data_IF_290903554828
#
_entry.id   IF_290903554828
#
_cell.length_a   1.000
_cell.length_b   1.000
_cell.length_c   1.000
_cell.angle_alpha   90.00
_cell.angle_beta   90.00
_cell.angle_gamma   90.00
#
_symmetry.space_group_name_H-M   'P 1'
#
loop_
_entity.id
_entity.type
_entity.pdbx_description
1 polymer ?
#
# COMPACT_ATOMS: atom_id res chain seq x y z
N UNK A 1 15.85 7.05 -17.46
CA UNK A 1 16.03 7.18 -15.88
C UNK A 1 14.78 6.60 -15.72
N UNK A 2 15.20 5.61 -14.03
CA UNK A 2 14.60 4.61 -13.40
C UNK A 2 12.93 4.54 -13.42
N UNK A 3 12.63 3.68 -13.28
CA UNK A 3 10.88 3.74 -12.99
C UNK A 3 10.84 3.76 -11.71
N UNK A 4 11.73 3.93 -10.60
CA UNK A 4 11.15 4.20 -9.53
C UNK A 4 11.16 5.87 -9.10
N UNK A 5 11.63 6.38 -10.30
CA UNK A 5 11.69 8.33 -9.86
C UNK A 5 10.11 8.20 -10.70
N UNK A 6 9.91 7.68 -11.43
CA UNK A 6 8.39 7.87 -11.94
C UNK A 6 7.35 7.28 -11.13
N UNK A 7 7.52 6.50 -10.40
CA UNK A 7 7.18 5.69 -9.24
C UNK A 7 6.42 7.18 -8.26
N UNK A 8 7.61 7.59 -7.75
CA UNK A 8 7.72 8.40 -6.86
C UNK A 8 7.18 9.60 -7.07
N UNK A 9 7.07 10.09 -8.41
CA UNK A 9 6.77 11.76 -8.96
C UNK A 9 5.32 10.88 -8.97
N UNK A 10 4.77 10.03 -9.55
CA UNK A 10 3.17 10.29 -9.76
C UNK A 10 2.44 9.53 -8.60
N UNK A 11 2.95 8.86 -7.62
CA UNK A 11 3.17 8.64 -6.00
C UNK A 11 2.76 10.15 -5.59
N UNK A 12 3.46 11.19 -5.86
CA UNK A 12 3.10 12.23 -5.42
C UNK A 12 2.19 12.93 -5.95
N UNK A 13 1.78 12.98 -7.21
CA UNK A 13 0.95 13.39 -7.94
C UNK A 13 -0.67 12.79 -7.29
N UNK A 14 -0.75 11.31 -6.98
CA UNK A 14 -1.94 10.83 -6.39
C UNK A 14 -2.27 11.26 -5.00
N UNK A 15 -1.41 11.59 -3.99
CA UNK A 15 -1.56 12.04 -2.84
C UNK A 15 -2.04 13.47 -2.64
N UNK A 16 -1.06 14.25 -3.30
CA UNK A 16 -1.40 15.64 -3.69
C UNK A 16 -2.33 16.19 -4.34
N UNK A 17 -3.19 15.62 -5.16
CA UNK A 17 -4.27 15.74 -5.93
C UNK A 17 -5.66 15.96 -4.92
N UNK A 18 -6.04 17.14 -4.90
CA UNK A 18 -7.18 17.53 -4.60
C UNK A 18 -8.43 16.44 -4.90
N UNK A 19 -8.50 15.70 -5.85
CA UNK A 19 -9.42 14.50 -5.68
C UNK A 19 -9.11 13.31 -6.64
N UNK A 20 -9.43 12.18 -5.90
CA UNK A 20 -8.36 10.82 -6.00
C UNK A 20 -8.75 10.49 -7.78
N UNK A 21 -7.61 10.80 -8.64
CA UNK A 21 -7.59 10.53 -9.60
C UNK A 21 -7.47 8.67 -10.32
N UNK A 22 -8.68 8.15 -11.06
CA UNK A 22 -8.85 6.69 -11.32
C UNK A 22 -7.73 6.39 -12.14
N UNK A 23 -7.45 7.18 -13.49
CA UNK A 23 -6.20 6.74 -14.08
C UNK A 23 -4.97 6.49 -13.52
N UNK A 24 -4.53 8.08 -12.66
CA UNK A 24 -3.87 8.06 -12.17
C UNK A 24 -3.16 6.94 -10.75
N UNK A 25 -4.19 6.61 -10.37
CA UNK A 25 -4.16 5.34 -9.44
C UNK A 25 -4.08 3.76 -10.41
N UNK A 26 -4.52 3.55 -11.71
CA UNK A 26 -3.89 2.69 -12.47
C UNK A 26 -2.41 2.65 -12.70
N UNK A 27 -2.33 4.14 -13.27
CA UNK A 27 -0.80 4.51 -13.71
C UNK A 27 0.31 3.76 -12.42
N UNK A 28 -0.23 4.26 -11.30
CA UNK A 28 0.37 4.30 -10.30
C UNK A 28 1.17 2.89 -10.29
N UNK A 29 -0.11 2.19 -10.57
CA UNK A 29 -0.30 0.78 -10.45
C UNK A 29 0.51 -0.04 -11.33
N UNK A 30 0.38 0.22 -12.48
CA UNK A 30 1.47 -0.47 -13.59
C UNK A 30 2.72 0.14 -13.11
N UNK A 31 2.80 1.50 -13.07
CA UNK A 31 4.47 1.12 -12.83
C UNK A 31 4.94 0.28 -11.47
N UNK A 32 4.20 0.51 -10.39
CA UNK A 32 4.97 -0.56 -9.68
C UNK A 32 5.32 -1.93 -9.55
N UNK A 33 4.45 -2.22 -10.74
CA UNK A 33 4.39 -3.80 -10.89
C UNK A 33 5.27 -4.07 -11.78
N UNK A 34 5.36 -3.17 -12.54
CA UNK A 34 6.88 -2.91 -14.09
C UNK A 34 7.94 -3.04 -12.65
N UNK A 35 7.62 -2.26 -11.88
CA UNK A 35 9.67 -2.36 -11.02
C UNK A 35 9.38 -3.37 -9.37
N UNK A 36 8.55 -4.31 -9.37
CA UNK A 36 8.67 -5.02 -8.49
C UNK A 36 10.04 -5.83 -8.18
N UNK A 37 10.34 -5.99 -8.89
CA UNK A 37 12.09 -6.69 -8.70
C UNK A 37 12.78 -5.00 -7.60
N UNK A 38 11.84 -4.46 -7.68
CA UNK A 38 12.67 -3.45 -6.13
C UNK A 38 12.19 -3.16 -5.66
N UNK A 39 10.74 -3.94 -4.96
CA UNK A 39 9.90 -4.01 -4.02
C UNK A 39 10.76 -3.00 -2.39
N UNK A 40 11.81 -3.48 -2.44
CA UNK A 40 12.25 -2.51 -1.05
C UNK A 40 12.36 -1.30 -1.32
N UNK A 41 12.60 -0.83 -2.45
CA UNK A 41 12.37 0.69 -2.69
C UNK A 41 11.31 0.83 -2.75
N UNK A 42 10.42 0.51 -3.54
CA UNK A 42 8.95 1.05 -3.70
C UNK A 42 8.48 1.13 -2.62
N UNK A 43 8.34 0.03 -1.06
CA UNK A 43 7.34 0.44 0.26
C UNK A 43 8.39 1.19 0.62
N UNK A 44 9.49 1.55 0.68
CA UNK A 44 10.28 2.61 1.48
C UNK A 44 9.71 3.90 0.99
N UNK A 45 9.66 4.20 -0.43
CA UNK A 45 8.90 5.30 -0.96
C UNK A 45 7.34 5.37 -0.25
N UNK A 46 6.94 4.63 -0.64
CA UNK A 46 5.35 4.05 -0.27
C UNK A 46 5.16 4.68 1.28
N UNK A 47 5.99 4.28 2.24
CA UNK A 47 5.74 4.42 3.88
C UNK A 47 6.56 5.59 3.92
N UNK A 48 7.96 5.97 3.32
CA UNK A 48 8.32 7.65 3.77
C UNK A 48 7.51 8.33 2.90
N UNK A 49 6.85 8.08 2.03
CA UNK A 49 5.88 9.60 1.57
C UNK A 49 4.88 9.47 2.69
N UNK A 50 4.42 8.15 2.70
CA UNK A 50 2.78 8.60 3.41
C UNK A 50 3.35 9.14 5.14
N UNK A 51 4.52 9.07 5.49
CA UNK A 51 4.65 9.40 6.80
C UNK A 51 5.03 11.33 6.76
N UNK A 52 5.37 11.50 5.64
CA UNK A 52 5.93 12.88 5.56
C UNK A 52 4.33 13.90 5.38
N UNK A 53 3.17 13.36 4.84
CA UNK A 53 1.94 13.70 4.15
C UNK A 53 1.85 14.61 5.66
N UNK A 54 0.61 15.60 5.40
CA UNK A 54 -0.15 16.28 6.02
C UNK A 54 -1.50 15.17 6.52
N UNK A 55 -2.14 15.63 7.37
CA UNK A 55 -3.56 14.74 7.83
C UNK A 55 -4.64 14.76 6.55
N UNK A 56 -4.32 15.76 5.49
CA UNK A 56 -5.98 15.72 4.50
C UNK A 56 -5.44 14.39 3.10
N UNK A 57 -4.25 14.35 3.46
CA UNK A 57 -3.49 13.71 1.70
C UNK A 57 -3.57 11.93 2.73
N UNK A 58 -3.65 11.84 4.08
CA UNK A 58 -3.52 10.40 4.49
C UNK A 58 -4.11 9.47 4.07
N UNK A 59 -5.76 9.49 3.34
CA UNK A 59 -6.83 9.00 2.74
C UNK A 59 -6.44 8.71 1.50
N UNK A 60 -5.42 9.63 0.68
CA UNK A 60 -4.86 9.23 -1.03
C UNK A 60 -3.61 8.45 -0.39
N UNK A 61 -3.32 8.19 0.50
CA UNK A 61 -2.14 7.61 0.36
C UNK A 61 -2.40 6.01 1.02
N UNK A 62 -3.66 5.84 2.04
CA UNK A 62 -4.36 4.77 2.19
C UNK A 62 -4.49 3.76 1.22
N UNK A 63 -5.43 4.50 0.64
CA UNK A 63 -5.86 4.12 -0.90
C UNK A 63 -4.70 3.58 -1.76
N UNK A 64 -3.05 4.28 -2.28
CA UNK A 64 -2.19 4.17 -2.82
C UNK A 64 -2.09 2.62 -2.69
N UNK A 65 -1.62 2.33 -0.54
CA UNK A 65 -1.27 1.25 -0.39
C UNK A 65 -2.44 -0.03 -0.80
N UNK A 66 -3.60 0.49 -0.37
CA UNK A 66 -4.89 -0.97 -1.23
C UNK A 66 -5.00 -1.32 -2.43
N UNK A 67 -4.21 -0.21 -3.50
CA UNK A 67 -4.64 -0.72 -4.75
C UNK A 67 -3.43 -1.36 -5.12
N UNK A 68 -2.30 -1.15 -4.40
CA UNK A 68 -0.90 -2.15 -5.02
C UNK A 68 -0.80 -2.95 -4.16
N UNK A 69 -1.48 -3.37 -3.07
CA UNK A 69 -1.77 -5.02 -2.07
C UNK A 69 -2.49 -5.49 -3.24
N UNK A 70 -3.49 -5.16 -3.32
CA UNK A 70 -4.76 -5.83 -4.49
C UNK A 70 -4.00 -6.16 -5.67
N UNK A 71 -3.38 -5.24 -6.48
CA UNK A 71 -2.80 -5.71 -7.56
C UNK A 71 -1.41 -6.65 -7.46
N UNK A 72 -0.70 -6.42 -6.09
CA UNK A 72 0.42 -7.68 -6.35
C UNK A 72 -0.31 -9.08 -5.67
N UNK A 73 -1.65 -9.01 -5.02
CA UNK A 73 -2.16 -9.96 -4.60
C UNK A 73 -2.51 -11.32 -5.12
N UNK A 74 -3.66 -10.27 -6.37
CA UNK A 74 -3.50 -10.69 -7.53
C UNK A 74 -2.63 -11.06 -8.72
N UNK A 75 -1.50 -10.96 -8.67
CA UNK A 75 -0.41 -11.22 -9.34
C UNK A 75 -0.29 -12.51 -8.60
N UNK A 76 0.12 -12.82 -7.63
CA UNK A 76 0.14 -13.85 -6.48
C UNK A 76 -0.63 -15.03 -6.63
N UNK A 77 -2.24 -14.64 -6.88
CA UNK A 77 -3.06 -15.88 -6.93
C UNK A 77 -2.90 -15.88 -8.34
N UNK A 78 -3.14 -15.05 -9.43
CA UNK A 78 -3.22 -15.83 -10.64
C UNK A 78 -1.78 -16.62 -11.21
N UNK A 79 -0.49 -16.28 -10.77
CA UNK A 79 0.47 -16.57 -11.24
C UNK A 79 1.29 -18.01 -10.31
N UNK A 80 0.58 -17.98 -9.27
CA UNK A 80 1.05 -18.73 -8.33
C UNK A 80 2.36 -18.31 -7.27
N UNK A 81 3.05 -17.43 -7.50
CA UNK A 81 4.51 -16.76 -7.44
C UNK A 81 4.17 -17.05 -5.34
N UNK A 82 5.37 -17.31 -5.08
CA UNK A 82 5.96 -17.82 -3.89
C UNK A 82 6.90 -16.66 -3.79
N UNK A 83 6.95 -16.03 -2.81
CA UNK A 83 7.63 -14.91 -2.32
C UNK A 83 8.98 -15.90 -0.96
N UNK A 84 10.27 -15.39 -1.42
CA UNK A 84 11.21 -15.71 -0.59
C UNK A 84 12.09 -14.54 -0.29
N UNK A 85 12.06 -13.89 0.85
CA UNK A 85 12.73 -13.06 1.78
C UNK A 85 14.15 -13.00 1.63
N UNK A 86 14.61 -13.78 0.95
CA UNK A 86 16.18 -13.96 0.89
C UNK A 86 16.52 -13.94 -0.77
N UNK A 87 15.60 -13.53 -1.32
CA UNK A 87 15.68 -13.56 -3.10
C UNK A 87 16.44 -12.24 -3.37
N UNK A 88 17.75 -12.01 -4.20
CA UNK A 88 17.94 -10.68 -4.26
C UNK A 88 16.95 -10.17 -5.07
N UNK A 89 15.94 -10.36 -6.01
CA UNK A 89 15.00 -9.87 -6.58
C UNK A 89 13.66 -10.07 -5.95
N UNK A 90 13.17 -8.68 -5.81
CA UNK A 90 11.83 -8.39 -5.38
C UNK A 90 10.58 -9.52 -6.69
N UNK A 91 9.50 -9.45 -5.60
CA UNK A 91 8.41 -9.95 -6.57
C UNK A 91 7.16 -9.41 -6.04
N UNK A 92 5.69 -9.91 -6.34
CA UNK A 92 4.73 -9.67 -6.08
C UNK A 92 4.59 -10.28 -4.67
N UNK A 93 5.22 -11.39 -4.26
CA UNK A 93 4.87 -11.98 -2.95
C UNK A 93 5.69 -11.66 -1.99
N UNK A 94 7.04 -11.15 -2.16
CA UNK A 94 7.94 -10.43 -1.56
C UNK A 94 7.53 -9.07 -0.82
N UNK A 95 6.64 -8.45 -2.21
CA UNK A 95 6.16 -7.17 -1.72
C UNK A 95 5.75 -6.88 -1.12
N UNK A 96 4.60 -7.75 -0.45
CA UNK A 96 3.16 -8.00 0.21
C UNK A 96 3.40 -8.34 1.32
N UNK A 97 4.73 -8.96 1.65
CA UNK A 97 5.41 -9.64 3.06
C UNK A 97 5.76 -8.36 3.74
N UNK A 98 7.18 -7.07 2.48
CA UNK A 98 7.33 -5.67 2.71
C UNK A 98 6.66 -5.15 3.33
N UNK A 99 4.72 -4.80 2.32
CA UNK A 99 3.93 -4.06 3.37
C UNK A 99 3.65 -4.05 4.05
N UNK A 100 3.00 -5.72 4.81
CA UNK A 100 2.96 -6.09 5.96
C UNK A 100 3.59 -5.32 7.25
N UNK A 101 5.00 -6.01 7.13
CA UNK A 101 5.88 -5.75 7.60
C UNK A 101 5.55 -3.64 8.06
N UNK A 102 5.43 -2.77 7.67
CA UNK A 102 5.08 -1.33 7.54
C UNK A 102 3.08 -1.16 7.53
N UNK A 103 2.51 -2.12 7.81
CA UNK A 103 0.69 -1.80 8.10
C UNK A 103 1.01 -0.99 9.68
N UNK A 104 1.73 -1.80 10.02
CA UNK A 104 1.48 -1.44 12.02
C UNK A 104 1.97 0.33 12.04
N UNK A 105 2.99 0.36 11.54
CA UNK A 105 3.29 2.14 11.34
C UNK A 105 2.68 2.92 10.49
N UNK A 106 1.79 2.21 9.68
CA UNK A 106 0.19 2.98 8.97
C UNK A 106 -0.76 2.94 9.89
N UNK A 107 -1.48 2.05 10.08
CA UNK A 107 -2.18 2.07 10.54
C UNK A 107 -2.17 3.57 11.90
N UNK A 108 -1.50 3.19 12.78
CA UNK A 108 -0.73 4.01 13.91
C UNK A 108 -0.72 4.87 13.94
N UNK A 109 0.04 5.81 12.55
CA UNK A 109 -0.27 6.86 12.19
C UNK A 109 -1.85 7.61 11.43
N UNK A 110 -2.32 6.83 11.04
CA UNK A 110 -3.70 7.24 10.65
C UNK A 110 -4.48 7.36 11.95
N UNK A 111 -4.65 6.74 13.24
CA UNK A 111 -5.33 6.57 13.94
C UNK A 111 -4.61 8.00 14.53
N UNK A 112 -3.53 8.37 14.79
CA UNK A 112 -2.91 9.76 15.64
C UNK A 112 -3.11 10.91 15.05
N UNK A 113 -3.68 10.84 13.92
CA UNK A 113 -4.46 12.05 13.33
C UNK A 113 -5.75 12.51 14.82
N UNK A 114 -6.37 11.65 14.99
CA UNK A 114 -7.73 11.34 15.52
C UNK A 114 -8.61 11.92 14.93
N UNK A 115 -8.73 11.72 13.43
CA UNK A 115 -9.83 11.66 12.83
C UNK A 115 -10.44 10.83 12.24
N UNK A 116 -12.39 11.32 12.89
CA UNK A 116 -12.89 10.31 12.70
C UNK A 116 -13.22 9.74 11.09
N UNK A 117 -13.26 10.68 10.15
CA UNK A 117 -12.91 10.20 8.75
C UNK A 117 -12.40 9.49 8.06
N UNK A 118 -11.01 9.67 8.98
CA UNK A 118 -9.76 9.09 8.46
C UNK A 118 -10.08 7.52 8.92
N UNK A 119 -10.18 7.37 10.76
CA UNK A 119 -10.71 5.88 10.95
C UNK A 119 -11.68 5.50 10.25
N UNK A 120 -12.50 5.92 9.41
CA UNK A 120 -14.04 5.10 8.83
C UNK A 120 -13.08 4.97 7.78
N UNK A 121 -12.37 5.39 6.69
CA UNK A 121 -11.57 5.00 5.86
C UNK A 121 -10.93 3.70 6.01
N UNK A 122 -10.50 4.11 6.91
CA UNK A 122 -9.32 2.80 7.33
C UNK A 122 -9.75 1.13 7.40
N UNK A 123 -11.29 1.33 7.94
CA UNK A 123 -12.30 0.26 8.31
C UNK A 123 -12.24 0.10 7.07
N UNK A 124 -12.82 0.85 6.33
CA UNK A 124 -13.27 0.47 4.83
C UNK A 124 -12.29 -0.50 3.78
N UNK A 125 -11.64 0.20 3.96
CA UNK A 125 -10.18 -0.73 3.41
C UNK A 125 -9.67 -1.72 4.08
N UNK A 126 -9.74 -1.93 5.75
CA UNK A 126 -9.12 -3.17 6.37
C UNK A 126 -10.69 -3.93 5.84
N UNK A 127 -11.95 -3.88 5.69
CA UNK A 127 -12.96 -4.82 5.28
C UNK A 127 -12.69 -4.90 4.11
N UNK A 128 -11.99 -4.44 2.54
CA UNK A 128 -12.00 -4.88 1.48
C UNK A 128 -10.75 -5.70 1.63
N UNK A 129 -9.84 -5.72 2.56
CA UNK A 129 -8.60 -6.70 2.61
C UNK A 129 -8.85 -7.63 3.05
N UNK A 130 -9.89 -7.67 4.05
CA UNK A 130 -10.37 -8.57 4.46
C UNK A 130 -11.35 -9.94 3.40
N UNK A 131 -12.09 -9.21 3.12
CA UNK A 131 -13.05 -9.82 1.87
C UNK A 131 -12.14 -10.31 0.66
N UNK A 132 -11.14 -9.52 0.04
CA UNK A 132 -10.00 -9.70 -1.10
C UNK A 132 -8.95 -10.78 -0.51
N UNK A 133 -8.78 -11.56 0.86
CA UNK A 133 -8.11 -12.14 1.54
C UNK A 133 -6.39 -11.58 0.60
N UNK A 134 -6.72 -9.95 1.10
CA UNK A 134 -5.06 -9.54 0.35
C UNK A 134 -4.21 -9.64 1.38
N UNK A 135 -3.88 -9.82 3.13
CA UNK A 135 -3.45 -10.36 3.85
C UNK A 135 -3.39 -11.43 4.57
N UNK A 136 -2.73 -12.24 5.84
CA UNK A 136 -3.14 -13.05 6.24
C UNK A 136 -3.97 -13.22 7.60
N UNK A 137 -4.33 -13.56 7.96
CA UNK A 137 -5.81 -13.35 8.92
C UNK A 137 -5.47 -12.98 10.02
N UNK A 138 -4.32 -13.12 10.65
CA UNK A 138 -3.44 -12.72 11.86
C UNK A 138 -3.35 -11.50 11.46
N UNK A 139 -2.68 -10.55 10.38
CA UNK A 139 -2.55 -9.45 10.28
C UNK A 139 -3.59 -8.73 10.32
N UNK A 140 -4.43 -9.18 9.34
CA UNK A 140 -5.78 -8.21 9.36
C UNK A 140 -6.65 -8.27 11.09
N UNK A 141 -6.47 -9.71 11.39
CA UNK A 141 -7.20 -9.25 13.09
C UNK A 141 -5.91 -8.39 13.70
N UNK A 142 -4.68 -8.31 13.60
CA UNK A 142 -4.25 -7.57 14.61
C UNK A 142 -4.52 -5.85 14.20
N UNK A 143 -4.56 -5.94 13.09
CA UNK A 143 -4.93 -4.02 12.06
C UNK A 143 -6.40 -3.65 12.64
N UNK A 144 -7.09 -5.04 12.79
CA UNK A 144 -8.57 -4.85 13.61
C UNK A 144 -8.76 -3.92 14.85
N UNK A 145 -7.91 -4.72 15.46
CA UNK A 145 -7.66 -4.55 16.94
C UNK A 145 -7.05 -3.07 17.41
N UNK A 146 -6.24 -2.52 16.59
CA UNK A 146 -5.93 -1.09 16.20
C UNK A 146 -6.85 -0.24 15.73
N UNK A 147 -8.04 -0.76 15.23
CA UNK A 147 -9.10 0.57 14.75
C UNK A 147 -10.02 0.73 15.74
N UNK A 148 -10.15 -0.33 17.08
CA UNK A 148 -11.13 -0.36 18.15
C UNK A 148 -11.02 1.05 18.88
#
# INVERSE_FOLDING_TARGET
>A
MTSLNEFESTLKEVVQAKRLSASKMTKLTEIAVKSIEQDTKLVAILYRTHKSLPTTAKVSSLYAFDALARAARNQVTKHGIVGDINSEKGNAATFLLKIEGVLDGLFNDLISTRNQEIKEKAKKVLDIWIKSNTFPSAVLTRLRELLK
#
